data_IF_053856717378
#
_entry.id   IF_053856717378
#
_cell.length_a   1.000
_cell.length_b   1.000
_cell.length_c   1.000
_cell.angle_alpha   90.00
_cell.angle_beta   90.00
_cell.angle_gamma   90.00
#
_symmetry.space_group_name_H-M   'P 1'
#
loop_
_entity.id
_entity.type
_entity.pdbx_description
1 polymer ?
#
# COMPACT_ATOMS: atom_id res chain seq x y z
N UNK A 1 -12.42 -10.52 -6.41
CA UNK A 1 -11.56 -9.91 -5.56
C UNK A 1 -11.27 -9.07 -5.97
N UNK A 2 -10.91 -7.64 -4.94
CA UNK A 2 -10.98 -6.39 -5.55
C UNK A 2 -9.61 -5.58 -5.22
N UNK A 3 -8.97 -4.77 -6.33
CA UNK A 3 -8.12 -3.85 -6.01
C UNK A 3 -8.43 -2.48 -5.75
N UNK A 4 -7.67 -2.32 -4.54
CA UNK A 4 -8.13 -1.15 -3.76
C UNK A 4 -6.77 0.10 -3.69
N UNK A 5 -7.40 1.35 -3.55
CA UNK A 5 -5.84 2.24 -3.29
C UNK A 5 -6.48 3.08 -1.92
N UNK A 6 -6.12 3.10 -0.79
CA UNK A 6 -6.60 3.81 0.29
C UNK A 6 -5.39 5.02 0.62
N UNK A 7 -5.76 6.02 0.85
CA UNK A 7 -5.00 7.04 1.55
C UNK A 7 -5.35 7.61 2.92
N UNK A 8 -4.62 7.27 3.76
CA UNK A 8 -5.10 8.15 4.97
C UNK A 8 -4.16 9.52 5.46
N UNK A 9 -4.83 10.33 5.34
CA UNK A 9 -4.23 12.07 5.34
C UNK A 9 -3.64 11.88 6.45
N UNK A 10 -4.27 11.85 7.86
CA UNK A 10 -3.58 12.00 8.91
C UNK A 10 -2.19 11.76 9.18
N UNK A 11 -1.79 10.15 8.63
CA UNK A 11 -0.54 9.62 8.84
C UNK A 11 0.10 9.98 7.51
N UNK A 12 -0.36 10.56 6.50
CA UNK A 12 0.21 10.74 5.08
C UNK A 12 0.66 9.50 4.63
N UNK A 13 0.11 8.42 4.53
CA UNK A 13 0.32 7.30 4.24
C UNK A 13 -0.80 6.70 3.03
N UNK A 14 -0.09 5.64 1.94
CA UNK A 14 -1.32 5.35 1.23
C UNK A 14 -1.10 3.75 0.85
N UNK A 15 -1.90 3.21 0.91
CA UNK A 15 -1.49 1.28 0.51
C UNK A 15 -2.29 0.97 -0.71
N UNK A 16 -1.68 0.32 -1.44
CA UNK A 16 -2.16 -0.21 -2.92
C UNK A 16 -2.69 -2.11 -2.13
N UNK A 17 -4.09 -2.02 -2.02
CA UNK A 17 -4.11 -3.83 -2.07
C UNK A 17 -4.47 -3.69 -3.22
N UNK A 18 -2.95 -5.32 -4.11
CA UNK A 18 -3.18 -6.01 -5.21
C UNK A 18 -4.92 -6.76 -4.66
N UNK A 19 -4.97 -7.21 -3.26
CA UNK A 19 -5.20 -8.64 -3.07
C UNK A 19 -6.45 -7.74 -2.27
N UNK A 20 -7.47 -7.98 -2.28
CA UNK A 20 -8.40 -6.49 -0.73
C UNK A 20 -9.64 -7.94 -0.20
N UNK A 21 -9.48 -8.00 0.78
CA UNK A 21 -8.76 -7.43 2.34
C UNK A 21 -7.43 -8.37 2.37
N UNK A 22 -6.43 -7.94 2.98
CA UNK A 22 -5.37 -9.00 3.37
C UNK A 22 -6.03 -9.40 4.77
N UNK A 23 -5.87 -10.42 4.91
CA UNK A 23 -6.05 -11.19 6.33
C UNK A 23 -4.82 -10.77 7.58
N UNK A 24 -5.22 -11.09 8.66
CA UNK A 24 -4.48 -11.25 9.62
C UNK A 24 -3.00 -12.42 9.32
N UNK A 25 -2.05 -11.51 9.58
CA UNK A 25 -0.96 -12.82 9.39
C UNK A 25 -0.54 -13.54 7.94
N UNK A 26 -1.37 -13.21 6.99
CA UNK A 26 -1.34 -13.26 5.37
C UNK A 26 0.17 -12.89 4.83
N UNK A 27 0.08 -11.31 5.44
CA UNK A 27 1.60 -10.66 5.13
C UNK A 27 2.56 -11.29 5.81
N UNK A 28 3.60 -12.31 5.09
CA UNK A 28 4.59 -12.98 5.77
C UNK A 28 5.96 -12.19 5.49
N UNK A 29 6.43 -11.74 4.98
CA UNK A 29 7.69 -10.56 4.36
C UNK A 29 7.64 -9.44 3.80
N UNK A 30 8.25 -8.61 3.95
CA UNK A 30 8.16 -7.18 3.62
C UNK A 30 9.26 -6.83 2.74
N UNK A 31 9.62 -5.90 2.09
CA UNK A 31 10.85 -5.68 0.83
C UNK A 31 10.80 -3.90 1.22
N UNK A 32 11.75 -2.84 1.99
CA UNK A 32 11.59 -1.41 1.83
C UNK A 32 12.31 -1.35 0.76
N UNK A 33 11.86 -0.14 -0.11
CA UNK A 33 12.23 0.32 -1.18
C UNK A 33 12.41 2.07 -0.94
N UNK A 34 13.53 2.42 -1.44
CA UNK A 34 13.93 3.88 -1.00
C UNK A 34 12.81 4.63 0.41
N UNK A 35 13.27 4.12 0.92
CA UNK A 35 13.28 4.07 2.73
C UNK A 35 11.27 4.66 2.86
N UNK A 36 10.32 4.92 1.87
CA UNK A 36 9.35 5.02 1.56
C UNK A 36 8.21 4.04 1.25
N UNK A 37 8.60 3.10 0.40
CA UNK A 37 7.76 2.15 -0.36
C UNK A 37 8.09 0.87 0.57
N UNK A 38 6.69 0.34 1.00
CA UNK A 38 7.11 -1.42 1.28
C UNK A 38 6.31 -2.26 0.55
N UNK A 39 6.52 -3.29 -0.17
CA UNK A 39 6.22 -4.21 -0.67
C UNK A 39 5.94 -5.61 0.16
N UNK A 40 4.73 -5.31 0.48
CA UNK A 40 4.10 -6.72 1.04
C UNK A 40 3.51 -8.08 0.37
N UNK A 41 4.37 -9.46 1.08
CA UNK A 41 4.63 -10.95 0.20
C UNK A 41 4.02 -11.53 0.94
N UNK A 42 2.84 -12.48 0.21
CA UNK A 42 2.42 -13.42 1.22
C UNK A 42 3.70 -14.71 1.14
N UNK A 43 3.39 -15.92 1.54
CA UNK A 43 4.10 -17.12 2.26
C UNK A 43 4.85 -17.41 0.98
N UNK A 44 3.70 -17.47 0.11
CA UNK A 44 4.67 -18.16 -1.51
C UNK A 44 5.43 -17.56 -2.43
N UNK A 45 5.46 -15.70 -1.81
CA UNK A 45 6.31 -14.89 -2.15
C UNK A 45 5.80 -14.02 -3.10
N UNK A 46 4.35 -14.31 -2.88
CA UNK A 46 3.40 -13.50 -4.00
C UNK A 46 3.12 -11.87 -3.46
N UNK A 47 2.92 -10.99 -4.00
CA UNK A 47 2.37 -9.48 -4.22
C UNK A 47 1.63 -9.37 -3.56
N UNK A 48 1.31 -8.64 -2.21
CA UNK A 48 -0.10 -8.47 -1.73
C UNK A 48 -0.71 -6.71 -1.74
N UNK A 49 0.31 -6.47 -1.66
CA UNK A 49 0.20 -4.85 -1.34
C UNK A 49 1.30 -4.40 -1.34
N UNK A 50 1.52 -2.55 -1.67
CA UNK A 50 2.40 -1.70 -1.45
C UNK A 50 1.78 -0.49 -0.54
N UNK A 51 2.62 -0.46 0.35
CA UNK A 51 2.48 0.65 1.47
C UNK A 51 3.59 2.06 0.93
N UNK A 52 3.02 3.12 0.88
CA UNK A 52 3.74 4.14 0.71
C UNK A 52 3.44 5.42 1.68
N UNK A 53 4.67 5.20 2.30
CA UNK A 53 5.21 6.55 3.41
C UNK A 53 5.44 8.25 3.09
N UNK A 54 4.83 9.01 3.25
CA UNK A 54 5.00 10.21 3.11
C UNK A 54 4.44 10.31 1.60
N UNK A 55 2.88 9.84 1.50
CA UNK A 55 2.16 9.43 0.24
C UNK A 55 2.43 11.11 -0.42
N UNK A 56 2.23 11.84 0.35
CA UNK A 56 2.07 13.52 -1.11
C UNK A 56 3.04 13.85 -1.29
N UNK A 57 3.92 13.10 -0.72
CA UNK A 57 5.72 13.56 -1.36
C UNK A 57 6.23 13.01 -2.45
N UNK A 58 5.76 11.27 -2.30
CA UNK A 58 5.87 10.46 -3.20
C UNK A 58 5.16 10.33 -4.26
N UNK A 59 3.95 10.56 -4.37
CA UNK A 59 2.80 10.17 -5.27
C UNK A 59 2.75 11.78 -5.89
N UNK A 60 2.16 11.67 -7.11
CA UNK A 60 2.08 12.41 -8.27
C UNK A 60 0.44 12.77 -7.70
N UNK A 61 0.20 14.12 -7.59
CA UNK A 61 -1.06 14.59 -6.79
C UNK A 61 -2.21 13.93 -8.06
N UNK A 62 -1.91 13.66 -9.14
CA UNK A 62 -3.36 13.23 -9.85
C UNK A 62 -3.70 10.97 -9.47
N UNK A 63 -2.41 10.62 -8.83
CA UNK A 63 -2.72 9.37 -8.25
C UNK A 63 -3.00 9.94 -6.87
N UNK A 64 -2.70 10.78 -6.13
CA UNK A 64 -3.81 10.50 -4.60
C UNK A 64 -5.51 11.24 -4.81
N UNK A 65 -5.59 11.35 -6.02
CA UNK A 65 -6.98 12.23 -6.08
C UNK A 65 -7.59 10.67 -6.39
N UNK A 66 -7.61 9.94 -7.39
CA UNK A 66 -7.42 8.24 -7.45
C UNK A 66 -7.72 7.65 -6.44
N UNK A 67 -7.29 7.85 -4.98
CA UNK A 67 -7.33 6.67 -3.64
C UNK A 67 -8.86 7.27 -3.02
N UNK A 68 -9.08 6.55 -2.40
CA UNK A 68 -10.41 6.30 -1.37
C UNK A 68 -9.72 7.11 0.00
N UNK A 69 -10.09 7.85 0.14
CA UNK A 69 -9.81 8.82 1.33
C UNK A 69 -10.26 8.43 2.83
N UNK A 70 -9.86 7.66 3.62
CA UNK A 70 -10.17 7.16 5.00
C UNK A 70 -10.99 8.00 6.07
#
# INVERSE_FOLDING_TARGET
>A
MHMKFEYDKEADAAYVYLVYPIKAGQAKSNIEIKENIILDFDSKGKLLGVEILNASKILNRKALLNTQVL
#
